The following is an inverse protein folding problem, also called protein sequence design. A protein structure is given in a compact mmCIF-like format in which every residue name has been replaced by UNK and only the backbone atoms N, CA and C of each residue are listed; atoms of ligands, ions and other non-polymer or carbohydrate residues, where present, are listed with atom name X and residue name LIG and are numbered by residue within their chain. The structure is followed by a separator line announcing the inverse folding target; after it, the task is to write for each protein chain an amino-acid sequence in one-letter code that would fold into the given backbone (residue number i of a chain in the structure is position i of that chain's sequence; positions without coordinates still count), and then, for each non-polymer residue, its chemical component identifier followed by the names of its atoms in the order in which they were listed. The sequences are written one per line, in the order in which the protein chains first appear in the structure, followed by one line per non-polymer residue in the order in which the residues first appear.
data_IF_133845986485
#
_entry.id   IF_133845986485
#
_cell.length_a   1.000
_cell.length_b   1.000
_cell.length_c   1.000
_cell.angle_alpha   90.00
_cell.angle_beta   90.00
_cell.angle_gamma   90.00
#
_symmetry.space_group_name_H-M   'P 1'
#
loop_
_entity.id
_entity.type
_entity.pdbx_description
1 polymer ?
#
# COMPACT_ATOMS: atom_id res chain seq x y z
N UNK A 1 -12.69 2.13 -12.45
CA UNK A 1 -11.24 2.55 -12.28
C UNK A 1 -10.46 2.18 -10.67
N UNK A 2 -9.36 2.03 -10.52
CA UNK A 2 -8.40 1.17 -10.09
C UNK A 2 -7.97 2.11 -8.83
N UNK A 3 -8.13 1.43 -7.49
CA UNK A 3 -7.39 1.95 -6.43
C UNK A 3 -6.89 1.13 -5.25
N UNK A 4 -5.50 2.14 -4.61
CA UNK A 4 -4.81 1.02 -4.01
C UNK A 4 -5.23 2.26 -2.35
N UNK A 5 -4.94 1.11 -1.59
CA UNK A 5 -5.60 1.73 0.27
C UNK A 5 -3.75 1.76 0.48
N UNK A 6 -3.68 2.84 0.88
CA UNK A 6 -2.66 3.06 1.85
C UNK A 6 -2.54 3.33 3.27
N UNK A 7 -2.17 2.75 4.18
CA UNK A 7 -2.03 3.59 5.82
C UNK A 7 -0.92 3.01 6.66
N UNK A 8 -0.86 3.60 7.49
CA UNK A 8 0.36 3.35 8.69
C UNK A 8 -0.44 2.82 9.13
N UNK A 9 0.21 1.76 10.44
CA UNK A 9 -0.95 0.92 11.12
C UNK A 9 -1.29 1.41 12.43
N UNK A 10 -1.37 2.56 12.58
CA UNK A 10 -1.95 3.30 13.68
C UNK A 10 -3.30 2.83 13.49
N UNK A 11 -4.40 2.48 14.84
CA UNK A 11 -6.01 2.74 14.52
C UNK A 11 -6.62 3.82 13.86
N UNK A 12 -5.91 5.12 14.53
CA UNK A 12 -6.74 6.02 13.89
C UNK A 12 -6.32 6.08 11.63
N UNK A 13 -5.54 6.02 11.31
CA UNK A 13 -5.64 5.79 10.27
C UNK A 13 -5.74 4.80 9.50
N UNK A 14 -6.16 3.41 10.21
CA UNK A 14 -6.67 2.17 9.71
C UNK A 14 -8.26 2.54 9.69
N UNK A 15 -9.32 3.21 10.32
CA UNK A 15 -10.33 3.80 10.38
C UNK A 15 -10.71 4.79 9.20
N UNK A 16 -9.52 6.00 8.66
CA UNK A 16 -10.08 6.78 7.75
C UNK A 16 -9.30 5.63 6.14
N UNK A 17 -8.72 4.94 6.39
CA UNK A 17 -8.66 4.12 5.29
C UNK A 17 -9.53 2.93 5.08
N UNK A 18 -10.26 2.48 6.16
CA UNK A 18 -11.40 1.86 5.83
C UNK A 18 -12.56 2.37 5.57
N UNK A 19 -12.64 3.90 5.98
CA UNK A 19 -13.78 4.46 5.12
C UNK A 19 -13.84 4.74 3.59
N UNK A 20 -12.50 5.32 3.09
CA UNK A 20 -12.07 5.85 1.85
C UNK A 20 -12.09 4.27 1.03
N UNK A 21 -11.84 3.02 1.89
CA UNK A 21 -12.00 1.80 1.01
C UNK A 21 -13.49 1.19 0.42
N UNK A 22 -14.14 1.39 1.80
CA UNK A 22 -15.79 0.83 1.94
C UNK A 22 -16.08 2.24 0.49
N UNK A 23 -16.06 3.42 0.61
CA UNK A 23 -16.16 4.23 -0.43
C UNK A 23 -16.26 4.07 -1.86
N UNK A 24 -14.88 3.66 -2.27
CA UNK A 24 -14.34 3.13 -3.68
C UNK A 24 -15.19 2.29 -3.99
N UNK A 25 -15.50 1.14 -2.79
CA UNK A 25 -16.66 -0.49 -3.36
C UNK A 25 -18.05 0.38 -3.23
N UNK A 26 -18.47 1.55 -3.29
CA UNK A 26 -19.76 1.92 -3.32
C UNK A 26 -19.99 2.90 -4.37
N UNK A 27 -18.74 3.33 -5.02
CA UNK A 27 -18.85 4.00 -6.64
C UNK A 27 -18.07 2.61 -7.83
N UNK A 28 -18.09 1.81 -7.51
CA UNK A 28 -17.63 0.46 -8.61
C UNK A 28 -16.42 0.49 -8.73
N UNK A 29 -14.97 1.57 -7.78
CA UNK A 29 -13.70 1.28 -8.14
C UNK A 29 -13.58 -0.11 -7.25
N UNK A 30 -12.48 -1.07 -8.40
CA UNK A 30 -11.69 -1.32 -8.06
C UNK A 30 -10.52 -1.44 -7.15
N UNK A 31 -10.61 -2.41 -5.85
CA UNK A 31 -9.37 -1.92 -4.71
C UNK A 31 -8.33 -3.09 -5.15
N UNK A 32 -7.28 -2.82 -5.32
CA UNK A 32 -5.85 -3.80 -5.98
C UNK A 32 -5.79 -4.40 -4.47
N UNK A 33 -5.35 -3.72 -3.64
CA UNK A 33 -5.29 -4.04 -1.97
C UNK A 33 -4.34 -3.15 -1.39
N UNK A 34 -4.23 -3.43 -0.34
CA UNK A 34 -3.54 -2.57 1.00
C UNK A 34 -2.23 -2.28 0.90
N UNK A 35 -1.37 -1.52 0.94
CA UNK A 35 0.04 -1.17 1.52
C UNK A 35 -0.12 -0.46 2.89
N UNK A 36 0.84 -1.05 3.70
CA UNK A 36 1.08 -0.65 4.86
C UNK A 36 2.52 0.05 4.80
N UNK A 37 2.40 1.83 5.16
CA UNK A 37 3.40 2.70 4.92
C UNK A 37 3.75 3.12 6.69
N UNK A 38 4.83 3.19 6.62
CA UNK A 38 5.72 3.34 8.08
C UNK A 38 5.44 2.20 9.29
N UNK A 39 5.69 0.83 8.56
CA UNK A 39 5.52 -0.53 8.95
C UNK A 39 6.43 -0.52 10.10
N UNK A 40 7.50 -0.35 9.81
CA UNK A 40 8.49 -0.75 11.04
C UNK A 40 10.04 -0.09 10.66
N UNK A 41 10.43 -0.36 11.58
CA UNK A 41 11.78 0.63 11.46
C UNK A 41 13.12 -0.57 11.90
N UNK A 42 14.18 -0.99 11.37
CA UNK A 42 15.27 -1.67 12.13
C UNK A 42 16.15 -0.91 12.79
N UNK A 43 16.62 -1.43 14.01
CA UNK A 43 17.17 -0.71 15.18
C UNK A 43 17.90 -2.25 15.68
N UNK A 44 19.58 -1.76 15.41
CA UNK A 44 20.60 -3.14 16.10
C UNK A 44 20.00 -5.07 15.22
N UNK A 45 19.74 -4.87 14.04
CA UNK A 45 19.23 -6.11 13.76
C UNK A 45 17.92 -6.45 13.93
N UNK A 46 16.91 -5.64 14.27
CA UNK A 46 15.77 -6.23 14.76
C UNK A 46 14.21 -5.20 14.50
N UNK A 47 13.65 -5.70 13.92
CA UNK A 47 12.14 -4.79 13.73
C UNK A 47 11.41 -4.20 14.88
N UNK A 48 11.19 -2.74 14.67
CA UNK A 48 10.68 -2.63 16.16
C UNK A 48 9.18 -1.66 15.19
N UNK A 49 8.05 -1.88 15.70
CA UNK A 49 6.88 -0.88 15.11
C UNK A 49 6.36 -0.10 16.13
N UNK A 50 7.02 1.22 15.57
CA UNK A 50 6.51 2.62 16.44
C UNK A 50 5.45 2.91 16.60
N UNK A 51 4.22 2.71 15.66
CA UNK A 51 2.89 2.92 15.28
C UNK A 51 2.41 1.82 15.39
N UNK A 52 2.65 0.75 15.77
CA UNK A 52 1.80 -0.42 15.93
C UNK A 52 2.08 -1.36 14.74
N UNK A 53 1.77 -2.92 15.03
CA UNK A 53 1.87 -3.81 14.63
C UNK A 53 0.32 -4.67 13.61
N UNK A 54 0.43 -4.76 12.16
CA UNK A 54 -0.72 -5.37 11.29
C UNK A 54 -1.91 -4.48 11.20
N UNK A 55 -1.94 -3.15 11.55
CA UNK A 55 -3.01 -2.60 11.26
C UNK A 55 -3.47 -3.01 9.64
N UNK A 56 -2.09 -2.79 8.73
CA UNK A 56 -2.98 -2.83 7.11
C UNK A 56 -3.28 -4.10 6.37
N UNK A 57 -2.82 -5.36 7.76
CA UNK A 57 -3.35 -6.83 7.03
C UNK A 57 -4.76 -6.80 7.78
N UNK A 58 -5.23 -6.77 8.54
CA UNK A 58 -6.16 -6.27 9.58
C UNK A 58 -7.18 -5.63 8.82
N UNK A 59 -6.80 -4.47 8.09
CA UNK A 59 -7.54 -3.65 7.40
C UNK A 59 -7.81 -4.32 6.05
N UNK A 60 -7.50 -5.30 5.23
CA UNK A 60 -7.05 -5.54 4.16
C UNK A 60 -8.16 -6.75 4.36
N UNK A 61 -8.29 -7.47 5.48
CA UNK A 61 -9.15 -8.71 5.60
C UNK A 61 -10.62 -7.82 5.87
N UNK A 62 -10.78 -7.11 6.70
CA UNK A 62 -12.02 -6.42 6.79
C UNK A 62 -12.66 -5.41 5.23
N UNK A 63 -11.27 -5.09 4.31
CA UNK A 63 -12.14 -4.68 3.24
C UNK A 63 -11.88 -6.17 1.68
N UNK A 64 -11.89 -7.37 2.53
CA UNK A 64 -11.68 -8.54 1.36
C UNK A 64 -11.07 -7.80 0.14
N UNK A 65 -9.84 -7.77 0.19
CA UNK A 65 -8.72 -7.17 -0.70
C UNK A 65 -7.57 -7.64 -0.08
N UNK A 66 -6.30 -8.01 -1.14
CA UNK A 66 -5.27 -8.48 -0.87
C UNK A 66 -4.15 -7.81 -0.22
N UNK A 67 -3.65 -8.07 1.11
CA UNK A 67 -1.72 -6.98 1.59
C UNK A 67 -1.18 -7.34 0.35
N UNK A 68 -0.95 -5.72 -0.24
CA UNK A 68 0.22 -6.31 -1.04
C UNK A 68 1.68 -6.16 -0.54
N UNK A 69 1.53 -5.55 0.64
CA UNK A 69 2.81 -5.03 1.14
C UNK A 69 3.04 -3.95 2.26
N UNK A 70 4.30 -3.77 2.97
CA UNK A 70 4.80 -3.13 4.07
C UNK A 70 6.13 -2.51 3.84
N UNK A 71 6.10 -1.60 4.09
CA UNK A 71 6.91 -0.36 3.28
C UNK A 71 7.66 -0.14 4.87
N UNK A 72 9.06 0.13 5.17
CA UNK A 72 9.40 0.82 6.36
C UNK A 72 9.41 2.18 6.43
N UNK A 73 9.53 2.90 7.85
CA UNK A 73 10.24 3.98 7.93
C UNK A 73 11.71 4.10 7.61
N UNK A 74 12.31 5.04 6.74
CA UNK A 74 13.42 5.06 6.73
C UNK A 74 13.56 6.72 5.90
N UNK A 75 14.97 6.78 6.38
CA UNK A 75 15.36 7.95 6.25
C UNK A 75 15.84 8.70 4.84
N UNK A 76 16.28 7.20 4.56
CA UNK A 76 16.46 7.76 2.59
C UNK A 76 15.28 7.07 1.91
N UNK A 77 14.41 7.15 2.43
CA UNK A 77 12.55 7.08 1.40
C UNK A 77 12.41 8.69 1.65
N UNK A 78 12.36 9.43 2.50
CA UNK A 78 12.27 10.67 3.05
C UNK A 78 13.18 11.89 1.97
N UNK A 79 14.29 11.27 2.22
CA UNK A 79 15.54 11.89 1.46
C UNK A 79 15.48 11.91 -0.25
N UNK A 80 14.96 10.70 -1.40
CA UNK A 80 14.66 10.86 -2.52
C UNK A 80 13.21 11.12 -2.62
N UNK A 81 12.44 10.93 -2.04
CA UNK A 81 11.44 11.38 -2.41
C UNK A 81 11.09 12.88 -2.21
N UNK A 82 12.40 13.81 -1.28
CA UNK A 82 11.72 15.41 -1.90
C UNK A 82 12.64 15.78 -2.38
N UNK A 83 14.10 15.08 -2.93
CA UNK A 83 14.63 15.13 -4.02
C UNK A 83 14.16 14.69 -5.91
N UNK A 84 12.84 14.29 -5.65
CA UNK A 84 12.44 13.74 -6.74
C UNK A 84 13.17 12.40 -7.30
N UNK A 85 14.23 11.99 -6.68
CA UNK A 85 14.91 11.25 -7.30
C UNK A 85 14.96 9.55 -6.55
N UNK A 86 13.83 8.67 -6.74
CA UNK A 86 13.94 7.30 -6.66
C UNK A 86 14.77 6.79 -6.37
N UNK A 87 15.58 6.75 -7.81
CA UNK A 87 16.99 5.98 -7.73
C UNK A 87 18.19 6.16 -6.57
N UNK A 88 18.26 7.15 -5.70
CA UNK A 88 19.17 7.92 -4.68
C UNK A 88 18.54 6.30 -3.52
N UNK A 89 17.65 6.00 -3.34
CA UNK A 89 17.54 5.08 -2.76
C UNK A 89 18.04 3.70 -2.70
N UNK A 90 18.68 3.31 -4.44
CA UNK A 90 18.72 2.29 -4.75
C UNK A 90 19.69 1.56 -4.33
N UNK A 91 20.91 1.54 -3.44
CA UNK A 91 21.69 0.53 -2.42
C UNK A 91 21.11 0.45 -1.43
N UNK A 92 19.91 0.97 -0.92
CA UNK A 92 19.29 0.16 0.13
C UNK A 92 18.68 -0.86 -0.45
N UNK A 93 19.05 -2.11 0.96
CA UNK A 93 18.16 -3.72 1.03
C UNK A 93 16.76 -3.52 0.67
N UNK A 94 16.34 -2.36 1.78
CA UNK A 94 14.27 -2.21 0.88
C UNK A 94 14.41 -2.11 -0.38
N UNK A 95 15.19 -1.29 -1.12
CA UNK A 95 14.69 -0.89 -2.52
C UNK A 95 14.10 -1.88 -3.32
N UNK A 96 14.32 -3.36 -3.27
CA UNK A 96 13.98 -5.05 -3.57
C UNK A 96 12.29 -4.91 -2.95
N UNK A 97 12.19 -4.80 -1.97
CA UNK A 97 11.30 -4.39 -1.12
C UNK A 97 9.78 -3.80 -1.77
N UNK A 98 10.53 -2.46 -2.27
CA UNK A 98 9.48 -1.62 -3.06
C UNK A 98 9.11 -2.30 -4.30
N UNK A 99 10.38 -2.30 -4.83
CA UNK A 99 10.05 -3.06 -6.51
C UNK A 99 9.19 -4.32 -6.16
N UNK A 100 9.48 -5.33 -4.89
CA UNK A 100 8.35 -6.75 -5.16
C UNK A 100 6.69 -5.77 -5.07
N UNK A 101 6.81 -5.07 -4.32
CA UNK A 101 5.39 -4.41 -4.21
C UNK A 101 5.05 -3.76 -5.49
N UNK A 102 5.66 -3.03 -5.96
CA UNK A 102 5.56 -2.57 -7.15
C UNK A 102 5.05 -3.69 -8.22
N UNK A 103 5.83 -4.57 -8.49
CA UNK A 103 5.64 -6.14 -9.68
C UNK A 103 4.35 -6.72 -8.91
N UNK A 104 3.84 -6.36 -8.03
CA UNK A 104 2.39 -7.19 -7.60
C UNK A 104 1.59 -6.26 -7.78
N UNK A 105 1.57 -4.73 -7.99
CA UNK A 105 0.91 -4.29 -8.86
C UNK A 105 0.40 -3.91 -10.00
N UNK A 106 1.58 -4.64 -10.62
CA UNK A 106 1.67 -4.78 -11.94
C UNK A 106 1.13 -5.82 -12.07
N UNK A 107 1.39 -6.93 -11.64
CA UNK A 107 0.38 -8.68 -11.70
C UNK A 107 -0.78 -8.36 -12.07
N UNK A 108 -1.53 -6.95 -11.32
CA UNK A 108 -2.83 -7.40 -11.55
C UNK A 108 -3.78 -6.89 -12.41
N UNK A 109 -4.60 -7.93 -12.68
CA UNK A 109 -5.92 -7.51 -13.30
C UNK A 109 -6.89 -7.61 -13.43
N UNK A 110 -7.45 -6.11 -13.53
CA UNK A 110 -8.66 -5.72 -13.57
C UNK A 110 -9.45 -6.87 -14.32
N UNK A 111 -10.91 -7.43 -13.45
CA UNK A 111 -11.53 -8.30 -14.07
C UNK A 111 -12.53 -7.02 -15.17
N UNK A 112 -11.65 -7.42 -16.24
CA UNK A 112 -12.70 -6.60 -17.25
C UNK A 112 -14.08 -7.11 -17.20
N UNK A 113 -14.59 -6.21 -16.26
CA UNK A 113 -16.11 -6.00 -16.97
C UNK A 113 -15.91 -6.12 -18.35
N UNK A 114 -16.87 -6.84 -18.88
CA UNK A 114 -16.49 -6.34 -20.55
C UNK A 114 -17.51 -5.17 -20.51
N UNK A 115 -16.90 -4.01 -21.04
CA UNK A 115 -16.82 -2.76 -21.61
C UNK A 115 -18.17 -3.14 -22.31
N UNK A 116 -19.42 -2.45 -21.72
CA UNK A 116 -20.91 -2.61 -21.83
C UNK A 116 -20.75 -1.50 -23.35
N UNK A 117 -19.98 -1.96 -24.16
CA UNK A 117 -19.90 -1.18 -25.53
C UNK A 117 -21.36 -0.58 -26.27
N UNK A 118 -22.41 -1.02 -25.60
CA UNK A 118 -23.43 -0.30 -25.93
C UNK A 118 -23.81 1.21 -25.75
N UNK A 119 -23.73 1.64 -26.47
CA UNK A 119 -23.57 3.37 -26.32
C UNK A 119 -24.60 3.20 -27.91
N UNK A 120 -25.76 3.00 -26.52
CA UNK A 120 -26.88 3.89 -27.43
C UNK A 120 -27.26 5.03 -26.93
#
# INVERSE_FOLDING_TARGET
FENIVVTTPQTNATIVAERSGIMSKKVNASIIGVIENMSYMEAKGNKIYPFGKDGGKDLSKKLDVPFIGAIPLLEDITVSSEGSNLFAFKENPEFENIISIANEILKFQPKKKPIDLKIN
#
